data_IF_219883160545
#
_entry.id   IF_219883160545
#
_cell.length_a   1.000
_cell.length_b   1.000
_cell.length_c   1.000
_cell.angle_alpha   90.00
_cell.angle_beta   90.00
_cell.angle_gamma   90.00
#
_symmetry.space_group_name_H-M   'P 1'
#
loop_
_entity.id
_entity.type
_entity.pdbx_description
1 polymer ?
#
# COMPACT_ATOMS: atom_id res chain seq x y z
N UNK A 1 -25.13 -20.27 10.10
CA UNK A 1 -23.33 -20.42 10.24
C UNK A 1 -22.02 -21.19 9.87
N UNK A 2 -22.18 -21.90 8.16
CA UNK A 2 -21.51 -22.82 7.85
C UNK A 2 -20.54 -22.14 6.99
N UNK A 3 -21.17 -21.21 6.53
CA UNK A 3 -20.52 -20.01 5.04
C UNK A 3 -19.02 -19.73 5.56
N UNK A 4 -18.61 -19.41 6.93
CA UNK A 4 -17.49 -18.88 6.80
C UNK A 4 -16.17 -19.56 6.82
N UNK A 5 -16.09 -20.81 7.45
CA UNK A 5 -15.37 -21.81 7.34
C UNK A 5 -14.74 -22.40 5.86
N UNK A 6 -15.89 -22.74 5.16
CA UNK A 6 -15.29 -22.69 3.80
C UNK A 6 -15.11 -22.21 2.33
N UNK A 7 -15.56 -20.55 2.76
CA UNK A 7 -14.61 -19.62 2.58
C UNK A 7 -13.45 -19.49 3.23
N UNK A 8 -12.90 -19.19 4.26
CA UNK A 8 -11.77 -19.43 4.78
C UNK A 8 -10.84 -20.16 4.00
N UNK A 9 -11.04 -21.64 3.45
CA UNK A 9 -10.09 -22.70 3.30
C UNK A 9 -10.08 -22.38 1.70
N UNK A 10 -11.43 -21.44 1.10
CA UNK A 10 -11.00 -21.16 -0.39
C UNK A 10 -10.00 -20.23 -0.49
N UNK A 11 -10.07 -19.06 0.57
CA UNK A 11 -8.85 -18.04 0.28
C UNK A 11 -7.56 -18.61 0.94
N UNK A 12 -7.85 -19.40 1.96
CA UNK A 12 -5.83 -19.87 1.98
C UNK A 12 -5.87 -20.96 0.69
N UNK A 13 -6.04 -22.05 0.24
CA UNK A 13 -6.34 -22.30 -0.62
C UNK A 13 -5.66 -21.39 -2.33
N UNK A 14 -6.01 -20.31 -2.32
CA UNK A 14 -5.81 -19.67 -3.24
C UNK A 14 -4.61 -18.91 -2.90
N UNK A 15 -4.06 -18.31 -1.34
CA UNK A 15 -2.73 -17.96 -1.16
C UNK A 15 -1.57 -19.04 -1.39
N UNK A 16 -2.16 -20.07 -0.74
CA UNK A 16 -0.96 -21.25 -0.78
C UNK A 16 -0.38 -21.30 -2.50
N UNK A 17 -1.49 -21.73 -3.28
CA UNK A 17 -1.15 -22.07 -4.48
C UNK A 17 -0.63 -20.41 -5.35
N UNK A 18 -0.63 -19.41 -5.12
CA UNK A 18 0.28 -18.23 -5.14
C UNK A 18 1.66 -17.75 -4.83
N UNK A 19 1.27 -18.25 -3.07
CA UNK A 19 2.95 -18.34 -2.51
C UNK A 19 3.68 -20.17 -3.05
N UNK A 20 3.54 -20.94 -3.57
CA UNK A 20 3.82 -21.87 -4.36
C UNK A 20 4.45 -21.06 -5.82
N UNK A 21 3.69 -20.37 -6.54
CA UNK A 21 3.80 -20.01 -7.55
C UNK A 21 5.10 -19.28 -7.33
N UNK A 22 5.01 -18.13 -6.40
CA UNK A 22 5.89 -17.13 -6.11
C UNK A 22 7.38 -17.43 -5.64
N UNK A 23 7.45 -18.36 -5.14
CA UNK A 23 8.50 -19.53 -4.93
C UNK A 23 9.00 -20.11 -5.40
N UNK A 24 8.42 -20.51 -6.77
CA UNK A 24 8.96 -21.35 -7.74
C UNK A 24 9.78 -20.52 -9.01
N UNK A 25 8.82 -19.58 -9.40
CA UNK A 25 9.41 -18.35 -10.33
C UNK A 25 10.45 -17.74 -9.47
N UNK A 26 10.78 -17.36 -8.44
CA UNK A 26 11.81 -16.36 -7.79
C UNK A 26 12.95 -17.57 -7.89
N UNK A 27 12.94 -18.69 -7.78
CA UNK A 27 14.09 -19.80 -7.57
C UNK A 27 14.55 -20.18 -9.25
N UNK A 28 13.65 -19.80 -10.15
CA UNK A 28 13.94 -19.91 -11.22
C UNK A 28 14.24 -18.76 -11.68
N UNK A 29 14.47 -17.96 -11.54
CA UNK A 29 14.95 -16.43 -12.13
C UNK A 29 16.67 -16.81 -11.61
N UNK A 30 16.66 -16.93 -10.56
CA UNK A 30 18.09 -16.84 -9.46
C UNK A 30 18.60 -17.98 -10.25
N UNK A 31 18.05 -19.02 -10.52
CA UNK A 31 19.26 -20.04 -10.96
C UNK A 31 19.54 -19.89 -12.85
N UNK A 32 18.48 -18.54 -13.80
CA UNK A 32 19.15 -18.51 -14.52
C UNK A 32 20.58 -17.61 -14.63
N UNK A 33 20.69 -17.13 -13.53
CA UNK A 33 21.84 -15.96 -13.40
C UNK A 33 23.19 -16.00 -13.79
N UNK A 34 24.08 -15.39 -13.80
CA UNK A 34 25.63 -15.77 -14.51
C UNK A 34 26.27 -17.22 -13.63
N UNK A 35 26.80 -17.80 -14.69
CA UNK A 35 27.45 -19.24 -13.84
C UNK A 35 28.55 -19.04 -12.77
N UNK A 36 28.65 -18.05 -12.60
CA UNK A 36 30.06 -17.37 -11.69
C UNK A 36 29.71 -16.60 -10.53
N UNK A 37 27.85 -16.97 -10.58
CA UNK A 37 27.75 -16.14 -9.21
C UNK A 37 27.35 -17.00 -8.37
N UNK A 38 27.21 -16.97 -6.96
CA UNK A 38 27.65 -17.94 -6.07
C UNK A 38 25.62 -18.33 -5.33
N UNK A 39 24.99 -16.79 -6.03
CA UNK A 39 23.49 -16.75 -5.59
C UNK A 39 23.00 -18.02 -6.74
N UNK A 40 23.47 -18.55 -8.01
CA UNK A 40 23.13 -19.65 -8.55
C UNK A 40 23.18 -20.85 -8.48
N UNK A 41 24.17 -21.16 -7.93
CA UNK A 41 24.75 -22.47 -6.67
C UNK A 41 23.65 -22.62 -5.76
N UNK A 42 23.22 -21.62 -4.79
CA UNK A 42 22.18 -21.42 -3.97
C UNK A 42 21.21 -21.98 -4.39
N UNK A 43 20.42 -21.09 -5.08
CA UNK A 43 19.56 -21.57 -5.87
C UNK A 43 19.25 -22.82 -6.61
N UNK A 44 20.00 -23.41 -6.96
CA UNK A 44 20.03 -24.79 -7.45
C UNK A 44 19.53 -25.30 -5.93
N UNK A 45 20.44 -25.84 -5.14
CA UNK A 45 20.46 -26.39 -4.00
C UNK A 45 18.96 -26.07 -2.90
N UNK A 46 18.56 -25.13 -3.53
CA UNK A 46 17.06 -24.46 -2.61
C UNK A 46 16.03 -25.33 -3.96
N UNK A 47 15.85 -25.20 -5.16
CA UNK A 47 14.90 -25.89 -6.23
C UNK A 47 15.52 -27.10 -5.98
N UNK A 48 16.12 -28.03 -5.80
CA UNK A 48 16.40 -29.60 -5.15
C UNK A 48 15.76 -29.62 -4.22
N UNK A 49 15.76 -28.86 -3.21
CA UNK A 49 15.43 -29.20 -1.58
C UNK A 49 13.72 -28.60 -1.82
N UNK A 50 13.01 -27.53 -2.73
CA UNK A 50 11.53 -27.65 -2.76
C UNK A 50 11.40 -28.73 -4.06
N UNK A 51 11.98 -29.28 -4.77
CA UNK A 51 11.65 -30.56 -5.88
C UNK A 51 11.56 -31.93 -4.28
N UNK A 52 12.19 -31.65 -3.82
CA UNK A 52 12.26 -32.93 -2.67
C UNK A 52 10.88 -33.09 -1.83
N UNK A 53 10.94 -31.41 -1.09
CA UNK A 53 9.43 -30.95 -0.46
C UNK A 53 8.51 -31.38 -1.05
N UNK A 54 8.29 -31.32 -2.56
CA UNK A 54 6.88 -31.47 -3.48
C UNK A 54 6.73 -33.10 -3.63
N UNK A 55 7.83 -33.76 -3.91
CA UNK A 55 7.65 -35.11 -4.50
C UNK A 55 7.30 -35.84 -3.26
N UNK A 56 7.71 -35.64 -2.16
CA UNK A 56 7.12 -36.54 -0.80
C UNK A 56 5.85 -36.15 -0.78
N UNK A 57 5.26 -34.65 -0.68
CA UNK A 57 3.92 -34.40 -0.81
C UNK A 57 2.78 -35.30 -1.81
N UNK A 58 3.44 -35.71 -2.63
CA UNK A 58 2.42 -36.12 -3.84
C UNK A 58 2.86 -38.10 -3.81
N UNK A 59 3.58 -38.15 -2.77
CA UNK A 59 3.87 -39.87 -1.72
C UNK A 59 4.98 -40.10 -3.12
N UNK A 60 6.10 -39.51 -3.74
CA UNK A 60 6.78 -40.10 -4.23
C UNK A 60 8.36 -39.47 -3.04
N UNK A 61 8.59 -40.90 -2.38
CA UNK A 61 9.63 -41.30 -1.37
C UNK A 61 11.28 -40.50 -2.09
N UNK A 62 11.52 -40.76 -3.09
CA UNK A 62 12.68 -40.01 -3.53
C UNK A 62 12.72 -39.86 -4.95
N UNK A 63 13.31 -38.48 -5.56
CA UNK A 63 13.58 -38.22 -6.94
C UNK A 63 15.02 -39.10 -7.25
N UNK A 64 14.93 -39.02 -8.77
CA UNK A 64 16.28 -39.84 -9.21
C UNK A 64 17.62 -38.90 -9.14
N UNK A 65 18.54 -39.88 -8.46
CA UNK A 65 19.94 -39.02 -8.33
C UNK A 65 20.56 -38.40 -9.76
N UNK A 66 20.12 -38.38 -11.10
CA UNK A 66 20.24 -37.82 -12.39
C UNK A 66 19.10 -36.66 -12.69
N UNK A 67 18.05 -36.05 -11.86
CA UNK A 67 16.98 -35.64 -12.09
C UNK A 67 17.81 -34.54 -11.67
N UNK A 68 19.23 -33.86 -11.40
CA UNK A 68 19.46 -32.99 -11.28
C UNK A 68 19.76 -31.74 -12.58
N UNK A 69 20.52 -32.70 -13.43
CA UNK A 69 21.33 -31.77 -14.14
C UNK A 69 20.21 -30.93 -15.47
N UNK A 70 19.34 -31.36 -15.94
CA UNK A 70 18.13 -30.62 -16.53
C UNK A 70 16.59 -30.99 -16.01
N UNK A 71 16.70 -31.69 -15.77
CA UNK A 71 15.22 -32.06 -15.61
C UNK A 71 14.53 -31.21 -13.97
N UNK A 72 15.41 -30.70 -13.28
CA UNK A 72 14.92 -29.67 -12.02
C UNK A 72 14.04 -28.50 -12.69
N UNK A 73 14.31 -28.22 -13.38
CA UNK A 73 13.97 -26.91 -13.67
C UNK A 73 12.97 -27.04 -14.95
N UNK A 74 12.94 -27.75 -15.54
CA UNK A 74 11.50 -28.71 -15.79
C UNK A 74 10.15 -28.60 -15.24
N UNK A 75 11.04 -29.71 -13.99
CA UNK A 75 9.93 -30.12 -13.06
C UNK A 75 9.35 -28.83 -12.25
N UNK A 76 10.47 -28.08 -11.84
CA UNK A 76 9.83 -26.45 -11.29
C UNK A 76 8.88 -25.76 -11.97
N UNK A 77 9.54 -25.68 -13.38
CA UNK A 77 8.65 -24.79 -14.49
C UNK A 77 7.39 -25.43 -14.70
N UNK A 78 7.18 -27.07 -14.46
CA UNK A 78 5.73 -27.73 -14.20
C UNK A 78 5.00 -26.89 -13.24
N UNK A 79 5.64 -27.48 -11.89
CA UNK A 79 4.91 -26.61 -10.46
C UNK A 79 4.52 -24.89 -10.59
N UNK A 80 5.49 -24.46 -11.19
CA UNK A 80 4.73 -23.18 -11.04
C UNK A 80 3.62 -23.04 -12.39
N UNK A 81 3.25 -23.70 -13.38
CA UNK A 81 2.39 -23.70 -14.58
C UNK A 81 1.47 -24.25 -13.39
N UNK A 82 1.16 -25.27 -12.77
CA UNK A 82 0.52 -26.35 -11.93
C UNK A 82 -0.47 -24.84 -11.03
N UNK A 83 0.66 -23.94 -10.06
CA UNK A 83 0.33 -23.37 -9.61
C UNK A 83 -0.46 -22.39 -10.09
N UNK A 84 0.25 -21.87 -11.29
CA UNK A 84 -0.74 -20.73 -11.78
C UNK A 84 -2.04 -21.24 -11.89
N UNK A 85 -2.18 -22.69 -12.81
CA UNK A 85 -3.71 -22.88 -13.00
C UNK A 85 -4.19 -23.30 -11.77
N UNK A 86 -3.68 -23.26 -10.94
CA UNK A 86 -4.78 -24.04 -9.89
C UNK A 86 -5.11 -22.51 -9.24
N UNK A 87 -4.22 -21.03 -8.82
CA UNK A 87 -4.82 -20.26 -8.37
C UNK A 87 -5.55 -19.64 -9.34
N UNK A 88 -5.32 -19.51 -10.48
CA UNK A 88 -6.91 -18.69 -11.62
C UNK A 88 -7.74 -19.95 -11.35
N UNK A 89 -7.75 -20.97 -11.11
CA UNK A 89 -8.77 -21.73 -11.31
C UNK A 89 -9.33 -21.93 -10.08
N UNK A 90 -8.83 -21.17 -8.84
CA UNK A 90 -9.90 -21.14 -7.62
C UNK A 90 -10.26 -19.76 -7.55
N UNK A 91 -9.36 -18.34 -7.76
CA UNK A 91 -9.75 -17.40 -7.78
C UNK A 91 -10.97 -17.05 -9.04
N UNK A 92 -10.89 -17.96 -10.28
CA UNK A 92 -12.21 -17.65 -11.07
C UNK A 92 -13.45 -18.61 -10.20
N UNK A 93 -13.06 -19.37 -10.00
CA UNK A 93 -14.57 -20.50 -9.21
C UNK A 93 -15.01 -19.75 -7.52
N UNK A 94 -14.72 -18.82 -6.90
CA UNK A 94 -14.05 -18.29 -6.01
C UNK A 94 -14.00 -16.76 -5.97
N UNK A 95 -14.68 -16.16 -6.84
CA UNK A 95 -14.12 -14.65 -7.16
C UNK A 95 -14.58 -13.69 -6.15
N UNK A 96 -15.63 -14.12 -5.64
CA UNK A 96 -16.62 -13.32 -4.52
C UNK A 96 -16.39 -13.16 -3.42
N UNK A 97 -15.87 -14.95 -2.77
CA UNK A 97 -15.72 -15.39 -1.74
C UNK A 97 -14.37 -14.13 -1.37
N UNK A 98 -13.26 -14.92 -2.08
CA UNK A 98 -12.00 -14.44 -1.95
C UNK A 98 -11.59 -12.86 -2.28
N UNK A 99 -12.61 -12.10 -2.76
CA UNK A 99 -12.47 -10.38 -2.73
C UNK A 99 -13.40 -10.36 -1.49
N UNK A 100 -14.36 -10.98 -0.77
CA UNK A 100 -15.05 -10.57 0.81
C UNK A 100 -14.56 -10.83 1.20
N UNK A 101 -13.43 -11.94 1.57
CA UNK A 101 -12.78 -12.11 2.74
C UNK A 101 -11.53 -11.06 3.07
N UNK A 102 -11.16 -10.36 2.07
CA UNK A 102 -9.94 -9.16 2.07
C UNK A 102 -10.21 -8.31 3.49
N UNK A 103 -9.55 -8.44 4.77
CA UNK A 103 -9.68 -7.37 5.88
C UNK A 103 -9.62 -5.98 4.93
N UNK A 104 -10.35 -4.84 5.66
CA UNK A 104 -11.30 -3.87 5.00
C UNK A 104 -10.05 -2.56 5.18
N UNK A 105 -8.87 -2.77 5.93
CA UNK A 105 -7.96 -2.09 6.62
C UNK A 105 -6.59 -2.67 5.59
N UNK A 106 -6.69 -3.37 4.93
CA UNK A 106 -5.90 -4.24 3.82
C UNK A 106 -6.03 -3.56 2.61
N UNK A 107 -7.88 -3.42 2.29
CA UNK A 107 -7.95 -2.65 1.35
C UNK A 107 -8.00 -1.02 1.04
N UNK A 108 -7.71 -0.49 2.11
CA UNK A 108 -6.91 0.77 1.72
C UNK A 108 -5.82 1.33 1.26
N UNK A 109 -4.97 0.36 1.37
CA UNK A 109 -3.59 0.31 0.36
C UNK A 109 -3.55 0.42 -0.77
N UNK A 110 -4.81 -0.31 -1.24
CA UNK A 110 -5.03 0.17 -2.66
C UNK A 110 -5.77 1.35 -3.33
N UNK A 111 -5.87 2.08 -2.45
CA UNK A 111 -6.37 3.44 -2.57
C UNK A 111 -5.07 4.24 -3.63
N UNK A 112 -3.69 4.11 -2.94
CA UNK A 112 -2.87 4.52 -3.93
C UNK A 112 -2.53 4.05 -4.79
N UNK A 113 -2.91 2.58 -5.65
CA UNK A 113 -2.51 2.02 -6.56
C UNK A 113 -3.35 2.62 -7.62
N UNK A 114 -2.53 2.52 -9.18
CA UNK A 114 -3.05 3.36 -10.10
C UNK A 114 -4.07 2.07 -10.76
N UNK A 115 -3.26 0.91 -10.44
CA UNK A 115 -4.25 0.18 -11.33
C UNK A 115 -5.44 0.23 -10.85
N UNK A 116 -6.03 0.30 -9.48
CA UNK A 116 -7.37 0.48 -9.04
C UNK A 116 -8.30 1.43 -9.45
N UNK A 117 -6.60 2.89 -9.34
CA UNK A 117 -8.02 3.98 -9.58
C UNK A 117 -8.09 4.60 -11.00
N UNK A 118 -7.91 3.67 -12.16
CA UNK A 118 -7.76 3.74 -13.63
C UNK A 118 -9.54 2.84 -14.10
N UNK A 119 -9.64 2.03 -12.82
CA UNK A 119 -11.28 1.53 -12.87
C UNK A 119 -12.24 1.21 -12.14
N UNK A 120 -12.05 2.28 -11.18
CA UNK A 120 -12.98 2.65 -10.83
C UNK A 120 -14.38 3.76 -11.52
N UNK A 121 -15.06 3.80 -11.86
CA UNK A 121 -15.95 4.76 -12.73
C UNK A 121 -17.21 5.38 -12.27
N UNK A 122 -17.62 6.02 -12.74
CA UNK A 122 -19.03 6.49 -12.01
C UNK A 122 -18.89 7.60 -11.00
N UNK A 123 -19.94 7.22 -10.05
CA UNK A 123 -19.62 8.41 -9.25
C UNK A 123 -18.87 8.00 -8.17
N UNK A 124 -18.24 6.51 -7.94
CA UNK A 124 -17.19 6.30 -6.87
C UNK A 124 -16.01 6.63 -7.36
N UNK A 125 -15.66 7.55 -8.61
CA UNK A 125 -14.52 8.11 -8.98
C UNK A 125 -14.55 9.62 -7.67
N UNK A 126 -15.75 9.93 -7.21
CA UNK A 126 -15.38 11.40 -5.98
C UNK A 126 -15.41 10.99 -4.72
N UNK A 127 -15.43 9.14 -4.30
CA UNK A 127 -15.04 9.00 -3.39
C UNK A 127 -13.70 8.71 -3.12
N UNK A 128 -13.35 7.58 -4.31
CA UNK A 128 -12.05 7.32 -4.52
C UNK A 128 -11.19 8.52 -4.34
N UNK A 129 -11.30 9.47 -4.97
CA UNK A 129 -10.97 11.11 -4.74
C UNK A 129 -10.39 11.64 -3.67
N UNK A 130 -11.88 11.43 -2.77
CA UNK A 130 -11.44 12.50 -1.52
C UNK A 130 -10.89 11.64 -0.96
N UNK A 131 -11.13 10.37 -0.69
CA UNK A 131 -10.20 9.33 -0.12
C UNK A 131 -8.83 9.21 -0.12
N UNK A 132 -8.57 9.15 -1.33
CA UNK A 132 -6.56 9.69 -1.47
C UNK A 132 -6.76 10.67 -1.33
N UNK A 133 -7.16 12.04 -1.07
CA UNK A 133 -6.77 12.93 -1.02
C UNK A 133 -6.79 13.50 0.61
N UNK A 134 -7.54 12.84 1.45
CA UNK A 134 -7.49 12.12 2.90
C UNK A 134 -6.23 11.47 3.53
N UNK A 135 -5.45 10.51 2.70
CA UNK A 135 -4.51 9.32 2.35
C UNK A 135 -3.32 10.13 2.03
N UNK A 136 -3.77 11.32 1.13
CA UNK A 136 -2.56 12.08 1.17
C UNK A 136 -2.15 12.60 1.90
N UNK A 137 -2.61 13.44 3.02
CA UNK A 137 -2.33 14.28 4.14
C UNK A 137 -2.03 13.69 4.80
N UNK A 138 -2.05 12.19 5.28
CA UNK A 138 -1.77 11.41 6.38
C UNK A 138 -0.37 10.98 6.19
N UNK A 139 -0.10 10.58 4.85
CA UNK A 139 1.25 10.20 4.32
C UNK A 139 1.77 11.98 4.13
N UNK A 140 1.74 12.53 3.91
CA UNK A 140 2.11 13.92 3.99
C UNK A 140 2.99 14.41 5.11
N UNK A 141 1.92 14.03 6.49
CA UNK A 141 2.34 14.38 8.09
C UNK A 141 3.14 13.49 8.14
N UNK A 142 3.42 12.44 7.98
CA UNK A 142 4.37 11.13 8.08
C UNK A 142 5.68 11.63 7.61
N UNK A 143 5.91 12.14 6.03
CA UNK A 143 7.14 12.48 5.54
C UNK A 143 7.26 13.51 6.05
N UNK A 144 6.69 14.51 6.47
CA UNK A 144 7.06 16.09 7.21
C UNK A 144 8.00 15.82 8.56
N UNK A 145 6.70 14.39 9.52
CA UNK A 145 7.91 14.54 10.92
C UNK A 145 9.17 13.55 10.78
N UNK A 146 9.06 13.07 9.72
CA UNK A 146 10.71 11.95 9.28
C UNK A 146 11.62 12.98 8.78
N UNK A 147 10.75 14.11 8.25
CA UNK A 147 11.76 14.89 7.38
C UNK A 147 12.64 14.32 5.95
N UNK A 148 11.52 13.53 5.55
CA UNK A 148 11.60 12.88 3.96
C UNK A 148 11.54 13.97 2.87
N UNK A 149 11.88 13.80 2.18
CA UNK A 149 11.92 14.70 0.86
C UNK A 149 9.85 15.07 0.89
N UNK A 150 9.91 16.29 0.64
CA UNK A 150 8.61 16.90 0.25
C UNK A 150 8.41 17.13 -1.51
N UNK A 151 7.56 17.12 -2.46
CA UNK A 151 7.22 17.30 -3.66
C UNK A 151 6.85 19.21 -3.45
N UNK A 152 7.38 19.41 -4.73
CA UNK A 152 6.65 21.23 -4.77
C UNK A 152 5.17 21.59 -4.73
N UNK A 153 4.18 20.49 -4.82
CA UNK A 153 3.06 20.88 -4.56
C UNK A 153 3.10 20.79 -2.81
N UNK A 154 3.48 19.38 -2.31
CA UNK A 154 3.64 19.33 -0.96
C UNK A 154 4.30 21.08 -0.02
N UNK A 155 5.36 21.71 -0.48
CA UNK A 155 5.75 22.67 0.23
C UNK A 155 4.98 23.75 0.30
N UNK A 156 4.32 23.70 -1.03
CA UNK A 156 3.00 24.64 -0.84
C UNK A 156 2.14 24.95 0.23
N UNK A 157 1.59 23.32 0.33
CA UNK A 157 0.76 23.65 1.73
C UNK A 157 1.63 23.86 2.70
N UNK A 158 3.12 23.49 3.05
CA UNK A 158 4.05 23.72 4.20
C UNK A 158 4.15 25.15 4.18
N UNK A 159 4.21 26.28 3.40
CA UNK A 159 4.05 27.56 3.04
C UNK A 159 3.35 27.85 3.52
N UNK A 160 1.62 27.54 3.38
CA UNK A 160 0.59 28.00 3.52
C UNK A 160 0.60 27.93 5.56
N UNK A 161 0.57 26.71 5.84
CA UNK A 161 0.85 26.37 7.15
C UNK A 161 1.91 27.22 7.83
N UNK A 162 3.21 27.41 7.08
CA UNK A 162 4.35 28.38 8.07
C UNK A 162 3.78 29.69 8.37
N UNK A 163 2.94 30.09 7.07
CA UNK A 163 1.78 31.24 7.19
C UNK A 163 1.15 31.14 8.63
N UNK A 164 0.14 29.92 8.35
CA UNK A 164 -0.19 30.05 10.10
C UNK A 164 0.16 29.96 11.11
N UNK A 165 1.07 29.31 11.44
CA UNK A 165 2.51 29.61 12.66
C UNK A 165 2.79 30.50 12.72
N UNK A 166 2.84 31.22 11.75
CA UNK A 166 3.67 32.52 11.87
C UNK A 166 3.10 33.18 12.73
N UNK A 167 1.54 33.76 12.09
CA UNK A 167 0.50 34.08 12.90
C UNK A 167 -0.15 33.97 14.24
N UNK A 168 0.45 32.63 14.21
CA UNK A 168 0.28 32.50 16.27
C UNK A 168 1.30 32.92 16.61
N UNK A 169 2.62 32.63 15.97
CA UNK A 169 3.71 33.07 16.75
C UNK A 169 4.02 34.38 17.51
N UNK A 170 3.06 35.21 16.59
CA UNK A 170 3.51 37.15 16.19
C UNK A 170 2.19 37.07 16.90
N UNK A 171 1.27 36.27 17.42
CA UNK A 171 0.08 36.65 18.25
C UNK A 171 0.47 36.49 19.88
N UNK A 172 1.43 35.26 19.96
CA UNK A 172 2.28 35.20 21.23
C UNK A 172 3.20 35.94 21.81
N UNK A 173 3.77 36.70 20.97
CA UNK A 173 5.09 37.74 21.06
C UNK A 173 4.16 38.70 21.26
N UNK A 174 3.20 39.50 20.30
CA UNK A 174 2.33 40.97 20.56
C UNK A 174 1.79 40.39 22.16
N UNK A 175 1.31 39.56 22.64
CA UNK A 175 0.76 39.44 23.85
C UNK A 175 1.73 39.29 24.79
N UNK A 176 3.07 39.08 25.28
CA UNK A 176 3.83 39.05 26.01
C UNK A 176 4.20 40.47 25.85
N UNK A 177 4.32 41.25 24.92
CA UNK A 177 5.26 42.92 24.86
C UNK A 177 3.99 43.79 24.93
N UNK A 178 2.72 43.51 24.72
CA UNK A 178 1.46 44.17 25.67
C UNK A 178 1.06 43.76 27.00
N UNK A 179 1.47 42.62 27.78
CA UNK A 179 1.72 42.32 29.08
C UNK A 179 2.86 42.89 29.55
N UNK A 180 4.13 43.65 29.15
CA UNK A 180 5.11 44.10 29.55
C UNK A 180 5.21 45.57 29.02
N UNK A 181 3.60 45.97 28.94
CA UNK A 181 3.05 47.58 28.71
C UNK A 181 3.57 48.17 27.33
N UNK A 182 4.41 47.74 26.92
CA UNK A 182 4.50 48.50 25.28
C UNK A 182 3.42 48.74 24.38
N UNK A 183 3.78 49.39 23.57
CA UNK A 183 2.47 50.28 22.74
C UNK A 183 1.81 49.54 22.24
N UNK A 184 1.13 49.59 20.97
CA UNK A 184 0.42 48.49 19.94
C UNK A 184 1.04 48.71 18.57
N UNK A 185 2.12 49.78 18.74
CA UNK A 185 2.81 49.86 17.65
C UNK A 185 4.25 48.84 17.69
N UNK A 186 4.48 48.67 18.83
CA UNK A 186 6.00 47.19 19.01
C UNK A 186 5.02 45.90 19.11
N UNK A 187 3.43 45.86 19.45
CA UNK A 187 2.75 44.66 19.16
C UNK A 187 3.20 44.94 17.80
N UNK A 188 1.95 45.00 16.90
CA UNK A 188 2.55 45.09 15.40
C UNK A 188 3.68 44.59 14.83
N UNK A 189 4.81 45.62 15.23
CA UNK A 189 6.12 45.31 15.21
C UNK A 189 6.54 43.63 15.22
N UNK A 190 6.27 43.41 16.50
CA UNK A 190 6.43 42.03 16.99
C UNK A 190 5.31 41.05 16.57
N UNK A 191 4.79 41.06 15.64
CA UNK A 191 3.97 40.11 14.76
C UNK A 191 4.67 40.39 13.42
N UNK A 192 5.01 41.26 13.05
CA UNK A 192 5.45 41.19 11.45
C UNK A 192 7.09 40.89 11.54
N UNK A 193 8.19 40.87 12.70
CA UNK A 193 9.15 40.54 12.83
C UNK A 193 8.86 38.57 13.23
N UNK A 194 7.66 38.42 13.81
CA UNK A 194 7.50 36.83 13.66
C UNK A 194 7.27 36.39 12.21
N UNK A 195 6.87 37.08 12.03
CA UNK A 195 5.91 36.82 10.24
C UNK A 195 7.31 36.40 9.40
N UNK A 196 8.01 37.31 9.41
CA UNK A 196 9.57 37.28 8.52
C UNK A 196 10.47 36.48 9.00
N UNK A 197 10.55 35.81 10.43
CA UNK A 197 11.33 35.14 10.61
C UNK A 197 11.12 33.87 10.54
N UNK A 198 9.64 33.28 10.05
CA UNK A 198 9.29 32.38 9.63
C UNK A 198 9.44 32.01 8.87
N UNK A 199 9.00 32.99 8.01
CA UNK A 199 8.95 32.91 6.28
C UNK A 199 10.62 32.84 5.66
N UNK A 200 11.35 33.50 6.24
CA UNK A 200 13.05 33.53 6.28
C UNK A 200 13.77 32.32 6.61
N UNK A 201 12.82 30.92 7.53
CA UNK A 201 13.38 30.19 7.84
C UNK A 201 14.60 30.06 9.32
N UNK A 202 14.72 31.42 9.85
CA UNK A 202 15.10 31.76 11.15
C UNK A 202 14.66 31.39 12.74
N UNK A 203 13.57 30.60 12.45
CA UNK A 203 12.43 29.96 13.34
C UNK A 203 12.74 28.50 13.03
N UNK A 204 13.20 27.31 13.79
CA UNK A 204 13.30 26.29 13.72
C UNK A 204 12.19 25.87 14.30
N UNK A 205 11.50 26.51 15.51
CA UNK A 205 11.04 25.69 16.36
C UNK A 205 8.77 25.58 15.96
N UNK A 206 9.05 25.67 14.29
CA UNK A 206 7.60 25.70 13.84
C UNK A 206 7.45 24.63 13.61
N UNK A 207 8.24 23.79 13.15
CA UNK A 207 7.78 21.70 13.51
C UNK A 207 6.84 21.51 13.96
N UNK A 208 6.28 21.47 15.27
CA UNK A 208 5.21 21.20 15.78
C UNK A 208 3.81 22.41 14.95
N UNK A 209 3.73 23.22 15.12
CA UNK A 209 2.60 24.17 14.51
C UNK A 209 2.24 23.32 13.26
N UNK A 210 3.19 23.09 12.35
CA UNK A 210 2.76 23.05 11.23
C UNK A 210 3.02 20.73 11.01
N UNK A 211 3.13 20.48 11.74
CA UNK A 211 2.21 19.21 12.13
C UNK A 211 0.97 19.12 12.44
N UNK A 212 0.67 20.22 13.74
CA UNK A 212 -0.98 20.37 13.95
C UNK A 212 -1.50 20.54 12.89
N UNK A 213 -0.89 21.81 12.02
CA UNK A 213 -1.81 22.10 11.02
C UNK A 213 -1.99 21.06 9.66
N UNK A 214 -1.14 20.33 9.47
CA UNK A 214 -1.51 19.14 8.37
C UNK A 214 -1.86 18.60 9.44
N UNK A 215 -2.68 17.89 10.38
CA UNK A 215 -3.22 17.01 11.25
C UNK A 215 -4.26 17.52 11.43
N UNK A 216 -4.93 18.53 11.30
CA UNK A 216 -6.53 19.51 10.87
C UNK A 216 -6.67 19.59 9.61
N UNK A 217 -6.15 19.60 8.80
CA UNK A 217 -5.81 19.40 7.45
C UNK A 217 -6.52 17.65 7.29
N UNK A 218 -5.74 16.66 7.51
CA UNK A 218 -5.96 15.73 7.06
C UNK A 218 -7.16 14.52 7.71
N UNK A 219 -7.81 15.43 8.76
CA UNK A 219 -9.09 15.29 9.55
C UNK A 219 -9.64 15.67 9.25
N UNK A 220 -10.07 17.26 8.50
CA UNK A 220 -10.85 18.20 7.92
C UNK A 220 -11.32 17.20 6.67
N UNK A 221 -9.99 16.82 5.70
CA UNK A 221 -10.56 15.55 4.59
C UNK A 221 -11.02 14.61 5.03
N UNK A 222 -10.45 13.86 6.25
CA UNK A 222 -11.03 12.59 6.73
C UNK A 222 -12.80 12.50 6.64
N UNK A 223 -13.21 13.87 7.42
CA UNK A 223 -14.96 13.97 7.70
C UNK A 223 -15.21 14.17 6.37
N UNK A 224 -14.71 14.86 5.20
CA UNK A 224 -15.45 14.91 4.15
C UNK A 224 -15.09 13.79 3.47
N UNK A 225 -14.02 12.56 3.72
CA UNK A 225 -14.74 11.30 3.01
C UNK A 225 -15.83 10.78 3.70
N UNK A 226 -15.63 10.72 4.91
CA UNK A 226 -16.74 10.28 5.84
C UNK A 226 -18.08 10.38 5.23
N UNK A 227 -18.25 11.64 5.63
CA UNK A 227 -19.62 11.69 4.89
C UNK A 227 -20.30 12.32 3.47
N UNK A 228 -19.05 11.98 2.26
CA UNK A 228 -19.01 11.22 1.27
C UNK A 228 -19.47 10.13 1.12
N UNK A 229 -18.65 9.10 1.80
CA UNK A 229 -18.59 7.90 1.70
C UNK A 229 -20.06 7.08 2.78
N UNK A 230 -20.42 8.10 3.24
CA UNK A 230 -22.08 7.50 4.42
C UNK A 230 -22.96 7.92 3.32
N UNK A 231 -23.11 9.58 2.51
CA UNK A 231 -24.39 9.51 1.65
C UNK A 231 -24.20 8.55 0.01
N UNK A 232 -22.76 7.99 -0.22
CA UNK A 232 -22.60 6.91 -1.33
C UNK A 232 -22.24 5.58 -1.02
N UNK A 233 -20.89 5.11 -1.33
CA UNK A 233 -20.56 3.37 -0.99
C UNK A 233 -19.35 4.17 -0.81
N UNK A 234 -18.88 3.19 0.79
CA UNK A 234 -17.62 2.98 1.58
C UNK A 234 -16.28 2.51 -0.03
N UNK A 235 -15.56 2.71 0.70
CA UNK A 235 -14.11 2.85 -0.34
C UNK A 235 -13.81 1.33 -0.04
N UNK A 236 -13.76 0.41 0.38
CA UNK A 236 -13.23 -0.97 0.59
C UNK A 236 -14.38 -1.66 -0.43
N UNK A 237 -15.46 -1.18 -0.49
CA UNK A 237 -17.04 -1.63 -1.67
C UNK A 237 -16.56 -1.52 -2.44
N UNK A 238 -15.98 -0.34 -2.81
CA UNK A 238 -15.56 -0.02 -4.51
C UNK A 238 -14.44 -0.74 -4.77
N UNK A 239 -13.76 -0.89 -4.00
CA UNK A 239 -11.96 -1.78 -4.01
C UNK A 239 -12.55 -3.63 -4.18
N UNK A 240 -13.72 -3.80 -3.62
CA UNK A 240 -14.18 -5.19 -3.52
C UNK A 240 -14.87 -5.09 -5.29
N UNK A 241 -15.93 -3.89 -5.23
CA UNK A 241 -16.24 -3.88 -6.50
C UNK A 241 -15.48 -4.22 -7.71
N UNK A 242 -14.23 -3.84 -7.96
CA UNK A 242 -13.37 -3.12 -8.92
C UNK A 242 -12.66 -4.24 -8.86
N UNK A 243 -11.91 -4.90 -8.15
CA UNK A 243 -11.93 -6.21 -7.79
C UNK A 243 -12.55 -7.47 -8.52
N UNK A 244 -13.65 -7.73 -7.89
CA UNK A 244 -14.31 -8.91 -8.78
C UNK A 244 -14.90 -8.18 -10.32
N UNK A 245 -14.71 -6.71 -10.73
CA UNK A 245 -15.06 -6.46 -12.15
C UNK A 245 -13.84 -7.24 -12.58
N UNK A 246 -12.65 -6.62 -12.69
CA UNK A 246 -11.50 -7.40 -12.86
C UNK A 246 -11.32 -8.81 -12.86
N UNK A 247 -11.29 -9.70 -12.06
CA UNK A 247 -11.45 -10.78 -11.94
C UNK A 247 -12.34 -11.50 -12.44
N UNK A 248 -13.62 -11.06 -12.95
CA UNK A 248 -14.77 -11.30 -13.96
C UNK A 248 -14.39 -11.20 -15.56
N UNK A 249 -13.60 -10.55 -15.91
CA UNK A 249 -13.32 -9.87 -17.48
C UNK A 249 -12.68 -10.72 -18.06
N UNK A 250 -13.27 -11.05 -19.33
CA UNK A 250 -13.12 -12.00 -20.42
C UNK A 250 -11.06 -11.32 -21.02
N UNK A 251 -10.77 -10.35 -20.70
CA UNK A 251 -9.51 -10.29 -20.64
C UNK A 251 -8.68 -10.76 -19.84
N UNK A 252 -7.94 -11.45 -20.12
CA UNK A 252 -6.87 -12.26 -19.37
C UNK A 252 -5.79 -11.72 -18.79
N UNK A 253 -5.19 -10.18 -19.46
CA UNK A 253 -4.95 -9.26 -18.29
C UNK A 253 -5.07 -8.74 -17.49
N UNK A 254 -6.34 -8.47 -17.13
CA UNK A 254 -7.32 -7.54 -16.49
C UNK A 254 -7.63 -8.76 -15.14
N UNK A 255 -8.20 -10.27 -15.45
CA UNK A 255 -7.77 -11.22 -14.38
C UNK A 255 -6.62 -11.13 -14.06
N UNK A 256 -5.11 -11.51 -14.83
CA UNK A 256 -4.27 -11.38 -14.18
C UNK A 256 -3.41 -10.33 -12.99
N UNK A 257 -4.45 -9.32 -13.33
CA UNK A 257 -4.04 -8.20 -12.71
C UNK A 257 -4.70 -8.20 -11.51
N UNK A 258 -6.04 -8.19 -11.37
CA UNK A 258 -7.01 -8.93 -9.97
C UNK A 258 -6.37 -9.78 -9.15
N UNK A 259 -5.99 -10.59 -10.00
CA UNK A 259 -5.46 -12.05 -9.08
C UNK A 259 -3.98 -11.42 -8.19
N UNK A 260 -2.76 -10.95 -9.00
CA UNK A 260 -1.80 -10.28 -8.47
C UNK A 260 -2.24 -9.00 -7.30
N UNK A 261 -3.49 -8.58 -7.43
CA UNK A 261 -3.46 -7.51 -6.38
C UNK A 261 -3.85 -8.28 -5.44
N UNK A 262 -4.67 -8.94 -5.31
CA UNK A 262 -5.49 -9.88 -3.73
C UNK A 262 -4.72 -10.72 -3.93
N UNK A 263 -3.59 -10.87 -4.23
CA UNK A 263 -2.38 -11.57 -3.63
C UNK A 263 -1.50 -10.82 -2.63
N UNK A 264 -1.01 -9.66 -3.23
CA UNK A 264 -0.17 -8.50 -2.96
C UNK A 264 -1.19 -8.17 -1.52
N UNK A 265 -2.36 -7.69 -1.94
CA UNK A 265 -2.79 -7.22 -0.56
C UNK A 265 -3.36 -8.29 0.47
N UNK A 266 -3.22 -9.20 0.37
CA UNK A 266 -3.97 -10.14 0.99
C UNK A 266 -2.48 -10.42 2.32
N UNK A 267 -1.00 -10.65 1.14
CA UNK A 267 0.37 -11.31 1.80
C UNK A 267 0.66 -9.68 2.64
N UNK A 268 0.70 -8.76 2.74
CA UNK A 268 1.84 -7.73 2.89
C UNK A 268 2.03 -7.31 5.01
N UNK A 269 1.43 -8.21 5.20
CA UNK A 269 2.10 -8.79 6.71
C UNK A 269 3.34 -9.22 7.21
N UNK A 270 3.29 -10.45 6.19
CA UNK A 270 4.70 -11.28 6.27
C UNK A 270 5.82 -10.70 6.35
N UNK A 271 6.41 -9.68 6.25
CA UNK A 271 7.51 -8.60 6.42
C UNK A 271 7.58 -8.22 7.51
N UNK A 272 7.73 -8.59 8.39
CA UNK A 272 8.35 -7.69 9.68
C UNK A 272 10.13 -8.27 9.84
#
# INVERSE_FOLDING_TARGET
MTNSTENQEKYQAFFDAMDELSRADKLNEQAAKDPRSKVKDNAIDDLVKYAQERALKDGVDKLPNDFYNQDIQKYIGLRSSEANERSANILSGNLESIVNEIPTDKLSKLAGSKEIAERVEGEDIYVLGAYRQWKSYEGFKEKYEKGEPISGDEEKIIGGLREIAAKSLGNKLAEKVKNEGYSKDIQNQSRALAYAAVQHGYVSDIKEDVLSGLEKLAEEHKKNYEKIAYEKTPVEEIFRKTLKKMGSDKDIKEFELARNLVYKIGKEDDKE
#
